data_IF_751279857524
#
_entry.id   IF_751279857524
#
_cell.length_a   1.000
_cell.length_b   1.000
_cell.length_c   1.000
_cell.angle_alpha   90.00
_cell.angle_beta   90.00
_cell.angle_gamma   90.00
#
_symmetry.space_group_name_H-M   'P 1'
#
loop_
_entity.id
_entity.type
_entity.pdbx_description
1 polymer ?
#
# COMPACT_ATOMS: atom_id res chain seq x y z
N UNK A 1 4.67 -6.14 -2.60
CA UNK A 1 3.18 -5.44 -2.49
C UNK A 1 2.72 -4.77 -2.69
N UNK A 2 3.53 -3.76 -2.20
CA UNK A 2 3.55 -2.32 -2.55
C UNK A 2 3.92 -2.14 -3.76
N UNK A 3 4.89 -1.35 -4.21
CA UNK A 3 5.49 -1.42 -5.75
C UNK A 3 3.67 -2.16 -7.00
N UNK A 4 3.41 -3.38 -6.94
CA UNK A 4 2.89 -3.87 -7.64
C UNK A 4 1.58 -3.22 -7.80
N UNK A 5 1.22 -2.76 -6.55
CA UNK A 5 -0.49 -2.28 -6.98
C UNK A 5 -0.52 -0.71 -7.24
N UNK A 6 0.94 -0.02 -6.63
CA UNK A 6 0.93 1.13 -7.66
C UNK A 6 0.92 1.19 -8.91
N UNK A 7 1.65 0.16 -9.64
CA UNK A 7 1.87 -0.44 -11.03
C UNK A 7 0.82 -0.74 -12.00
N UNK A 8 -0.31 -1.47 -10.88
CA UNK A 8 -1.65 -1.84 -11.25
C UNK A 8 -2.52 -0.60 -11.59
N UNK A 9 -2.66 0.21 -10.47
CA UNK A 9 -3.21 1.56 -10.49
C UNK A 9 -2.13 2.12 -11.77
N UNK A 10 -1.30 2.93 -12.28
CA UNK A 10 -1.17 3.59 -13.26
C UNK A 10 -1.56 2.32 -14.59
N UNK A 11 -1.50 1.13 -14.85
CA UNK A 11 -2.01 0.52 -16.04
C UNK A 11 -3.24 0.49 -15.89
N UNK A 12 -4.35 0.01 -14.98
CA UNK A 12 -5.70 0.04 -15.42
C UNK A 12 -6.20 1.69 -14.53
N UNK A 13 -5.18 2.26 -14.64
CA UNK A 13 -5.96 3.81 -14.04
C UNK A 13 -7.14 3.77 -13.29
N UNK A 14 -6.75 3.12 -12.43
CA UNK A 14 -7.96 2.80 -11.08
C UNK A 14 -8.36 3.26 -9.76
N UNK A 15 -9.40 4.28 -9.97
CA UNK A 15 -9.65 5.53 -9.06
C UNK A 15 -9.45 5.07 -7.25
N UNK A 16 -8.26 5.70 -6.60
CA UNK A 16 -7.75 5.89 -5.56
C UNK A 16 -9.40 6.21 -4.70
N UNK A 17 -10.23 6.48 -4.97
CA UNK A 17 -11.22 6.86 -3.98
C UNK A 17 -12.59 5.92 -4.37
N UNK A 18 -11.94 4.51 -5.16
CA UNK A 18 -13.04 3.30 -5.07
C UNK A 18 -13.46 2.89 -3.99
N UNK A 19 -14.84 2.40 -3.86
CA UNK A 19 -15.33 1.80 -2.83
C UNK A 19 -14.85 0.97 -1.53
N UNK A 20 -14.03 -0.20 -2.14
CA UNK A 20 -13.37 -0.83 -2.13
C UNK A 20 -11.96 -0.47 -1.19
N UNK A 21 -11.59 0.63 -1.75
CA UNK A 21 -10.43 1.85 -0.74
C UNK A 21 -11.00 2.23 0.53
N UNK A 22 -11.77 3.05 0.40
CA UNK A 22 -13.10 3.28 0.96
C UNK A 22 -13.02 2.62 2.52
N UNK A 23 -13.35 1.25 1.88
CA UNK A 23 -14.19 0.28 3.37
C UNK A 23 -13.04 -0.40 3.86
N UNK A 24 -11.35 -0.53 3.33
CA UNK A 24 -10.63 -0.46 3.70
C UNK A 24 -9.66 0.29 4.28
N UNK A 25 -9.41 1.44 4.52
CA UNK A 25 -9.37 2.69 5.20
C UNK A 25 -10.38 3.11 6.27
N UNK A 26 -11.63 2.66 6.61
CA UNK A 26 -11.99 2.54 7.60
C UNK A 26 -11.89 1.04 8.61
N UNK A 27 -11.55 0.24 8.08
CA UNK A 27 -11.35 -0.67 8.44
C UNK A 27 -10.01 -0.35 9.16
N UNK A 28 -8.83 -0.18 8.76
CA UNK A 28 -7.12 0.06 8.92
C UNK A 28 -7.75 1.26 10.51
N UNK A 29 -8.29 2.39 9.84
CA UNK A 29 -8.81 3.12 11.11
C UNK A 29 -9.44 2.45 12.05
N UNK A 30 -10.00 1.76 12.50
CA UNK A 30 -10.87 1.35 13.65
C UNK A 30 -9.89 0.12 14.08
N UNK A 31 -8.55 -0.77 13.49
CA UNK A 31 -7.88 -1.65 13.64
C UNK A 31 -6.51 -0.80 14.68
N UNK A 32 -6.41 0.74 14.03
CA UNK A 32 -4.98 1.11 14.82
C UNK A 32 -5.30 1.82 15.76
N UNK A 33 -4.22 1.54 16.62
CA UNK A 33 -4.23 2.23 17.98
C UNK A 33 -2.69 3.11 18.23
N UNK A 34 -2.90 4.63 18.81
CA UNK A 34 -1.96 4.98 19.03
C UNK A 34 -1.75 6.57 18.01
N UNK A 35 -1.08 7.83 18.70
CA UNK A 35 -1.00 8.70 17.60
C UNK A 35 -0.20 8.62 16.40
N UNK A 36 0.30 8.05 16.05
CA UNK A 36 1.46 7.58 15.11
C UNK A 36 0.38 6.87 14.04
N UNK A 37 0.21 5.80 14.23
CA UNK A 37 -0.78 5.41 13.59
C UNK A 37 -1.80 5.98 12.59
N UNK A 38 -2.51 6.78 14.00
CA UNK A 38 -3.80 7.57 13.24
C UNK A 38 -3.20 8.82 12.35
N UNK A 39 -2.29 9.48 12.72
CA UNK A 39 -1.55 10.09 11.32
C UNK A 39 -1.30 9.68 10.60
N UNK A 40 -0.68 8.30 10.50
CA UNK A 40 -0.38 7.79 9.12
C UNK A 40 -1.56 7.37 8.33
N UNK A 41 -2.73 6.94 9.03
CA UNK A 41 -4.16 7.33 8.38
C UNK A 41 -4.55 8.19 7.75
N UNK A 42 -4.74 8.82 8.36
CA UNK A 42 -5.09 10.21 8.22
C UNK A 42 -4.20 10.94 6.53
N UNK A 43 -3.15 11.01 7.14
CA UNK A 43 -2.40 10.91 5.61
C UNK A 43 -2.65 10.08 4.11
N UNK A 44 -3.46 8.81 4.53
CA UNK A 44 -4.10 7.94 3.70
C UNK A 44 -4.75 8.53 2.88
N UNK A 45 -6.06 8.94 4.11
CA UNK A 45 -7.08 9.80 3.86
C UNK A 45 -6.69 11.22 2.96
N UNK A 46 -6.14 11.79 3.06
CA UNK A 46 -5.58 13.24 2.42
C UNK A 46 -5.19 12.83 0.74
N UNK A 47 -4.05 11.38 0.67
CA UNK A 47 -4.06 11.59 -0.95
C UNK A 47 -5.11 10.36 -1.55
N UNK A 48 -5.96 10.32 -0.91
CA UNK A 48 -7.23 9.25 -1.39
C UNK A 48 -8.24 10.37 -1.91
N UNK A 49 -8.19 11.52 -0.74
CA UNK A 49 -9.29 12.31 -1.06
C UNK A 49 -8.86 13.34 -2.35
N UNK A 50 -7.87 13.53 -2.54
CA UNK A 50 -7.11 14.29 -3.42
C UNK A 50 -6.59 13.64 -4.34
N UNK A 51 -6.60 12.18 -4.21
CA UNK A 51 -6.08 11.78 -5.99
C UNK A 51 -4.15 11.80 -5.97
N UNK A 52 -3.60 12.38 -4.93
CA UNK A 52 -2.46 12.34 -5.21
C UNK A 52 -1.74 11.01 -4.97
N UNK A 53 -1.86 10.11 -6.08
CA UNK A 53 -0.82 9.85 -6.79
C UNK A 53 0.92 9.44 -6.61
N UNK A 54 1.28 10.97 -7.22
CA UNK A 54 2.96 11.38 -6.64
C UNK A 54 3.30 11.47 -5.63
N UNK A 55 2.36 11.89 -4.57
CA UNK A 55 2.94 11.79 -3.36
C UNK A 55 2.99 10.20 -2.47
N UNK A 56 2.47 9.40 -3.27
CA UNK A 56 1.89 8.04 -2.70
C UNK A 56 3.57 7.03 -3.22
N UNK A 57 3.67 7.62 -4.86
CA UNK A 57 4.66 7.25 -5.44
C UNK A 57 6.08 7.35 -4.71
N UNK A 58 6.18 8.56 -3.98
CA UNK A 58 7.36 8.84 -3.15
C UNK A 58 7.50 7.85 -2.13
N UNK A 59 6.91 6.95 -2.03
CA UNK A 59 6.94 6.22 -0.53
C UNK A 59 7.31 4.73 -1.05
N UNK A 60 7.31 4.24 -2.17
CA UNK A 60 8.68 3.52 -2.78
C UNK A 60 9.48 3.71 -3.27
N UNK A 61 10.11 4.57 -3.26
CA UNK A 61 11.91 4.93 -3.30
C UNK A 61 12.16 5.82 -2.20
N UNK A 62 11.32 5.80 -1.00
CA UNK A 62 12.02 6.54 0.69
C UNK A 62 11.95 5.69 1.34
N UNK A 63 12.58 5.28 1.92
CA UNK A 63 13.18 4.62 3.37
C UNK A 63 12.89 5.29 4.83
N UNK A 64 12.85 4.68 6.02
CA UNK A 64 12.37 5.20 7.21
C UNK A 64 10.96 4.89 8.10
N UNK A 65 11.36 4.78 9.18
CA UNK A 65 10.44 4.11 9.81
C UNK A 65 9.27 4.97 9.95
N UNK A 66 8.51 5.84 9.64
CA UNK A 66 7.61 6.36 8.96
C UNK A 66 7.07 5.97 7.34
N UNK A 67 8.08 5.73 7.18
CA UNK A 67 7.41 5.28 5.37
C UNK A 67 7.35 3.63 5.44
N UNK A 68 7.80 2.97 6.33
CA UNK A 68 7.54 1.85 6.92
C UNK A 68 5.89 1.71 7.47
N UNK A 69 5.48 2.74 8.43
CA UNK A 69 4.50 2.99 8.81
C UNK A 69 3.07 3.04 7.75
N UNK A 70 3.46 4.31 7.01
CA UNK A 70 2.97 3.99 5.95
C UNK A 70 2.52 3.18 5.05
N UNK A 71 3.59 2.80 4.31
CA UNK A 71 3.05 1.42 3.47
C UNK A 71 2.61 0.50 4.10
N UNK A 72 2.80 -0.35 5.56
CA UNK A 72 2.00 -1.18 6.04
C UNK A 72 0.34 -1.35 6.69
N UNK A 73 0.09 0.67 6.67
CA UNK A 73 -1.05 0.98 6.50
C UNK A 73 -1.87 0.76 5.56
N UNK A 74 -1.38 0.68 4.31
CA UNK A 74 -1.92 1.13 2.90
C UNK A 74 -3.09 0.35 2.69
N UNK A 75 -4.04 0.99 2.17
CA UNK A 75 -5.58 0.87 2.53
C UNK A 75 -5.69 0.05 0.80
N UNK A 76 -4.26 0.56 -0.51
CA UNK A 76 -4.30 0.21 -1.73
C UNK A 76 -3.93 -1.12 -1.86
N UNK A 77 -3.71 -1.65 -0.84
CA UNK A 77 -3.49 -3.55 -1.45
C UNK A 77 -4.62 -4.70 -1.37
N UNK A 78 -6.14 -3.80 -1.42
CA UNK A 78 -6.98 -4.35 -1.83
C UNK A 78 -7.72 -4.30 -2.99
N UNK A 79 -6.86 -3.84 -3.94
CA UNK A 79 -6.94 -3.50 -5.40
C UNK A 79 -5.87 -4.58 -6.36
N UNK A 80 -5.69 -5.68 -5.11
CA UNK A 80 -4.64 -6.79 -6.21
C UNK A 80 -6.00 -7.92 -5.37
N UNK A 81 -6.67 -8.42 -6.80
CA UNK A 81 -7.31 -9.98 -6.50
C UNK A 81 -5.92 -10.54 -5.88
N UNK A 82 -6.37 -11.79 -5.27
CA UNK A 82 -5.98 -12.56 -4.43
C UNK A 82 -4.98 -13.26 -5.31
N UNK A 83 -4.97 -13.85 -6.75
CA UNK A 83 -4.44 -14.53 -7.34
C UNK A 83 -2.94 -13.60 -7.50
N UNK A 84 -3.44 -12.38 -8.03
CA UNK A 84 -2.01 -11.28 -7.65
C UNK A 84 -1.37 -10.92 -6.43
N UNK A 85 -2.34 -11.43 -5.13
CA UNK A 85 -1.67 -10.97 -3.64
C UNK A 85 -0.62 -12.42 -3.91
N UNK A 86 -0.80 -13.53 -3.94
CA UNK A 86 -0.16 -15.13 -4.17
C UNK A 86 0.95 -14.50 -5.49
N UNK A 87 0.71 -13.91 -6.36
CA UNK A 87 2.30 -14.03 -7.19
C UNK A 87 3.04 -12.91 -6.65
N UNK A 88 2.84 -11.99 -5.66
CA UNK A 88 3.79 -11.16 -5.46
C UNK A 88 4.19 -11.95 -3.74
N UNK A 89 3.72 -12.70 -3.40
CA UNK A 89 4.07 -13.55 -2.20
C UNK A 89 5.34 -14.70 -2.66
N UNK A 90 5.16 -15.16 -3.54
CA UNK A 90 5.56 -15.95 -5.08
C UNK A 90 6.96 -15.40 -5.35
N UNK A 91 6.93 -14.26 -5.55
CA UNK A 91 7.98 -13.41 -6.02
C UNK A 91 8.88 -13.30 -4.93
N UNK A 92 8.67 -12.69 -4.03
CA UNK A 92 9.56 -12.85 -2.39
C UNK A 92 10.00 -13.68 -1.97
N UNK A 93 9.13 -14.73 -2.14
CA UNK A 93 9.85 -15.89 -1.44
C UNK A 93 11.48 -16.43 -2.67
N UNK A 94 10.67 -16.09 -3.69
CA UNK A 94 12.13 -16.34 -4.46
C UNK A 94 13.22 -15.22 -5.01
N UNK A 95 12.92 -14.45 -4.57
CA UNK A 95 14.37 -13.43 -3.98
C UNK A 95 14.84 -13.62 -3.18
N UNK A 96 14.14 -13.96 -1.95
CA UNK A 96 14.84 -14.36 -0.66
C UNK A 96 15.64 -15.50 -0.81
N UNK A 97 15.06 -16.57 -1.77
CA UNK A 97 15.87 -17.83 -1.80
C UNK A 97 17.54 -17.47 -2.84
N UNK A 98 17.13 -16.33 -3.97
CA UNK A 98 18.54 -15.89 -4.25
C UNK A 98 19.57 -15.25 -3.79
N UNK A 99 19.27 -14.48 -2.50
CA UNK A 99 19.60 -13.39 -1.66
C UNK A 99 20.70 -14.54 -0.78
N UNK A 100 19.62 -15.74 -0.22
CA UNK A 100 20.38 -16.42 0.50
C UNK A 100 21.58 -17.55 -0.25
N UNK A 101 21.80 -17.49 -1.43
CA UNK A 101 22.07 -18.84 -2.40
C UNK A 101 23.68 -18.04 -3.09
N UNK A 102 23.53 -16.50 -2.57
CA UNK A 102 24.63 -16.08 -2.90
C UNK A 102 25.78 -15.55 -1.97
#
# INVERSE_FOLDING_TARGET
>A
MFARVLDKIEREHLRLDGPAVRDRLQVIRREVTGPSMHRAVNQWEQWIATGDLTAIRQLRDSDGDTVLQLRSLSPLNVLLSERERIEVLDELHQKTHQLMSA
#
